data_IF_865647124486
#
_entry.id   IF_865647124486
#
_cell.length_a   1.000
_cell.length_b   1.000
_cell.length_c   1.000
_cell.angle_alpha   90.00
_cell.angle_beta   90.00
_cell.angle_gamma   90.00
#
_symmetry.space_group_name_H-M   'P 1'
#
loop_
_entity.id
_entity.type
_entity.pdbx_description
1 polymer ?
#
# COMPACT_ATOMS: atom_id res chain seq x y z
N UNK A 1 -11.65 -0.95 5.38
CA UNK A 1 -11.91 -0.46 3.58
C UNK A 1 -13.01 0.27 3.49
N UNK A 2 -13.10 1.52 2.43
CA UNK A 2 -14.50 2.18 2.13
C UNK A 2 -15.15 1.13 1.23
N UNK A 3 -14.85 0.58 0.46
CA UNK A 3 -15.44 0.31 -0.39
C UNK A 3 -16.41 -0.72 -0.09
N UNK A 4 -16.22 -1.73 1.01
CA UNK A 4 -16.37 -2.92 1.36
C UNK A 4 -17.99 -2.04 2.28
N UNK A 5 -17.33 -1.10 3.24
CA UNK A 5 -18.27 -0.46 3.77
C UNK A 5 -19.47 0.15 3.56
N UNK A 6 -19.17 0.44 2.20
CA UNK A 6 -20.07 1.22 1.46
C UNK A 6 -21.24 0.42 0.83
N UNK A 7 -21.15 -1.46 0.97
CA UNK A 7 -22.10 -2.43 0.41
C UNK A 7 -23.19 -2.61 1.88
N UNK A 8 -24.62 -2.56 1.32
CA UNK A 8 -25.73 -2.90 2.31
C UNK A 8 -25.18 -4.13 2.73
N UNK A 9 -25.56 -3.84 4.40
CA UNK A 9 -25.62 -5.15 5.23
C UNK A 9 -24.31 -5.36 6.05
N UNK A 10 -23.32 -4.33 5.77
CA UNK A 10 -21.55 -4.64 6.11
C UNK A 10 -21.95 -3.16 6.69
N UNK A 11 -21.65 -3.82 8.59
CA UNK A 11 -21.50 -3.22 9.81
C UNK A 11 -20.29 -2.06 9.81
N UNK A 12 -19.48 -3.01 9.78
CA UNK A 12 -18.14 -2.79 9.62
C UNK A 12 -16.86 -3.44 8.66
N UNK A 13 -15.89 -3.00 8.39
CA UNK A 13 -14.87 -4.01 7.75
C UNK A 13 -13.16 -3.80 7.51
N UNK A 14 -12.89 -4.87 7.15
CA UNK A 14 -11.28 -4.58 7.08
C UNK A 14 -11.19 -5.46 5.18
N UNK A 15 -10.55 -5.27 4.93
CA UNK A 15 -10.20 -5.41 3.40
C UNK A 15 -8.49 -5.70 3.38
N UNK A 16 -7.50 -7.25 3.50
CA UNK A 16 -6.31 -7.01 3.54
C UNK A 16 -5.73 -6.83 1.82
N UNK A 17 -5.12 -6.87 1.59
CA UNK A 17 -4.48 -7.21 0.03
C UNK A 17 -3.39 -8.18 0.49
N UNK A 18 -3.05 -9.48 0.28
CA UNK A 18 -2.26 -10.10 0.20
C UNK A 18 -1.51 -10.43 -1.42
N UNK A 19 -0.06 -10.12 -1.31
CA UNK A 19 0.56 -10.26 -2.52
C UNK A 19 0.66 -11.85 -2.55
N UNK A 20 0.68 -12.37 -4.36
CA UNK A 20 0.47 -13.38 -4.94
C UNK A 20 1.59 -13.65 -5.13
N UNK A 21 2.32 -12.80 -5.95
CA UNK A 21 3.40 -12.59 -6.82
C UNK A 21 2.90 -12.15 -8.05
N UNK A 22 3.70 -11.43 -8.94
CA UNK A 22 3.87 -11.44 -10.10
C UNK A 22 2.94 -9.95 -10.56
N UNK A 23 2.52 -9.03 -9.52
CA UNK A 23 1.15 -8.22 -9.31
C UNK A 23 0.15 -8.46 -8.86
N UNK A 24 -0.31 -9.96 -8.80
CA UNK A 24 -1.31 -10.46 -8.94
C UNK A 24 -1.79 -10.47 -7.54
N UNK A 25 -2.69 -9.88 -6.46
CA UNK A 25 -2.79 -9.89 -5.04
C UNK A 25 -4.36 -10.62 -4.93
N UNK A 26 -4.48 -11.38 -3.62
CA UNK A 26 -5.65 -12.01 -2.93
C UNK A 26 -6.11 -11.14 -2.30
N UNK A 27 -7.41 -10.55 -1.96
CA UNK A 27 -8.30 -9.97 -1.03
C UNK A 27 -8.47 -10.76 0.10
N UNK A 28 -8.46 -10.39 1.18
CA UNK A 28 -9.39 -11.07 2.08
C UNK A 28 -9.85 -10.25 3.22
N UNK A 29 -11.19 -10.28 2.91
CA UNK A 29 -12.27 -9.58 3.47
C UNK A 29 -12.55 -9.79 4.72
N UNK A 30 -12.83 -9.09 5.96
CA UNK A 30 -13.20 -9.39 7.25
C UNK A 30 -14.41 -8.76 7.31
N UNK A 31 -15.81 -8.49 7.56
CA UNK A 31 -16.86 -8.12 8.06
C UNK A 31 -17.53 -8.15 9.20
N UNK A 32 -18.29 -7.37 9.80
CA UNK A 32 -19.28 -7.01 10.79
C UNK A 32 -20.49 -6.87 10.06
N UNK A 33 -21.86 -7.70 9.89
CA UNK A 33 -22.84 -7.93 9.28
C UNK A 33 -23.83 -6.85 10.44
N UNK A 34 -24.70 -5.89 9.74
CA UNK A 34 -25.69 -5.52 10.76
C UNK A 34 -26.76 -6.70 10.86
N UNK A 35 -27.90 -6.14 11.66
CA UNK A 35 -29.17 -6.93 12.16
C UNK A 35 -30.05 -7.40 11.17
N UNK A 36 -30.22 -8.06 10.62
CA UNK A 36 -31.44 -8.87 9.29
C UNK A 36 -30.75 -8.67 8.08
N UNK A 37 -29.80 -8.85 7.96
CA UNK A 37 -28.49 -9.49 6.75
C UNK A 37 -28.22 -10.79 6.77
N UNK A 38 -28.33 -11.31 4.98
CA UNK A 38 -28.14 -12.60 4.86
C UNK A 38 -26.26 -12.31 4.94
N UNK A 39 -25.52 -13.49 5.35
CA UNK A 39 -24.00 -13.32 5.04
C UNK A 39 -23.83 -13.78 3.51
N UNK A 40 -24.56 -14.47 3.01
CA UNK A 40 -24.47 -15.22 1.64
C UNK A 40 -24.59 -13.55 0.71
N UNK A 41 -25.68 -12.66 0.77
CA UNK A 41 -26.22 -12.11 -0.23
C UNK A 41 -24.78 -10.96 0.08
N UNK A 42 -24.70 -10.16 1.18
CA UNK A 42 -23.29 -9.11 1.47
C UNK A 42 -21.98 -9.76 1.14
N UNK A 43 -21.17 -10.91 1.14
CA UNK A 43 -20.72 -11.54 0.68
C UNK A 43 -20.75 -12.14 -1.10
N UNK A 44 -21.77 -12.15 -1.54
CA UNK A 44 -21.72 -12.32 -3.20
C UNK A 44 -21.61 -10.98 -3.53
N UNK A 45 -22.57 -9.73 -2.80
CA UNK A 45 -22.25 -8.51 -3.42
C UNK A 45 -20.65 -8.03 -3.40
N UNK A 46 -20.31 -8.23 -2.23
CA UNK A 46 -19.01 -7.63 -1.79
C UNK A 46 -17.96 -8.65 -3.41
N UNK A 47 -18.07 -10.02 -3.42
CA UNK A 47 -17.05 -10.36 -4.61
C UNK A 47 -17.37 -9.80 -5.95
N UNK A 48 -18.75 -9.15 -6.39
CA UNK A 48 -19.18 -8.75 -7.87
C UNK A 48 -19.16 -7.12 -7.62
N UNK A 49 -18.65 -6.77 -6.58
CA UNK A 49 -18.25 -4.79 -6.75
C UNK A 49 -16.71 -5.08 -7.43
N UNK A 50 -17.00 -3.56 -8.42
CA UNK A 50 -16.00 -3.70 -9.71
C UNK A 50 -14.60 -3.06 -8.60
N UNK A 51 -14.68 -3.22 -7.69
CA UNK A 51 -13.14 -3.24 -6.53
C UNK A 51 -12.67 -4.13 -6.50
N UNK A 52 -13.34 -5.49 -6.46
CA UNK A 52 -13.05 -6.84 -5.61
C UNK A 52 -13.14 -7.95 -7.02
N UNK A 53 -14.41 -7.62 -8.05
CA UNK A 53 -14.34 -8.60 -9.17
C UNK A 53 -13.27 -8.95 -10.14
N UNK A 54 -12.05 -8.49 -10.07
CA UNK A 54 -11.11 -8.69 -10.75
C UNK A 54 -10.16 -9.61 -9.71
N UNK A 55 -10.64 -9.46 -8.29
CA UNK A 55 -8.75 -10.24 -7.56
C UNK A 55 -9.60 -11.50 -7.26
N UNK A 56 -8.91 -12.57 -6.83
CA UNK A 56 -9.43 -13.45 -5.82
C UNK A 56 -10.03 -13.01 -4.32
N UNK A 57 -10.93 -13.21 -4.44
CA UNK A 57 -11.49 -12.56 -2.65
C UNK A 57 -12.21 -13.72 -1.93
N UNK A 58 -11.89 -13.60 -0.68
CA UNK A 58 -12.47 -14.68 0.56
C UNK A 58 -13.06 -13.31 1.24
N UNK A 59 -14.27 -13.64 1.72
CA UNK A 59 -15.26 -12.96 2.75
C UNK A 59 -15.45 -13.62 3.86
N UNK A 60 -14.91 -13.14 4.96
CA UNK A 60 -15.18 -13.80 6.21
C UNK A 60 -15.99 -13.15 7.32
N UNK A 61 -17.40 -13.49 7.93
CA UNK A 61 -17.67 -12.94 8.96
C UNK A 61 -17.13 -13.25 10.32
N UNK A 62 -16.84 -11.65 11.12
CA UNK A 62 -16.08 -12.12 12.61
C UNK A 62 -17.06 -10.85 13.23
N UNK A 63 -17.30 -11.36 14.77
CA UNK A 63 -17.93 -10.29 16.10
C UNK A 63 -17.68 -8.64 15.42
N UNK A 64 -15.85 -8.85 16.06
CA UNK A 64 -15.45 -7.63 15.79
C UNK A 64 -14.55 -7.40 15.03
N UNK A 65 -14.67 -6.90 13.94
CA UNK A 65 -13.37 -6.22 12.90
C UNK A 65 -12.32 -5.15 13.63
N UNK A 66 -12.08 -4.46 14.72
CA UNK A 66 -11.51 -3.89 15.70
C UNK A 66 -9.76 -4.87 15.98
N UNK A 67 -10.63 -5.36 16.18
CA UNK A 67 -9.71 -6.82 16.56
C UNK A 67 -8.61 -7.16 15.99
N UNK A 68 -8.49 -7.21 14.63
CA UNK A 68 -7.88 -7.47 13.42
C UNK A 68 -7.50 -6.67 12.50
N UNK A 69 -7.36 -4.85 13.32
CA UNK A 69 -7.02 -3.79 12.71
C UNK A 69 -5.49 -4.01 13.08
N UNK A 70 -4.57 -4.33 12.07
CA UNK A 70 -3.06 -4.10 12.09
C UNK A 70 -2.96 -3.14 10.93
N UNK A 71 -2.13 -1.67 10.81
CA UNK A 71 -1.19 -0.76 10.57
C UNK A 71 -0.38 -1.55 9.66
N UNK A 72 0.64 -2.50 9.76
CA UNK A 72 1.47 -3.13 8.99
C UNK A 72 1.19 -3.03 7.50
N UNK A 73 2.12 -3.01 6.45
CA UNK A 73 2.06 -2.68 5.36
C UNK A 73 3.41 -3.43 4.23
N UNK A 74 3.16 -3.48 3.38
CA UNK A 74 4.55 -3.95 3.00
C UNK A 74 4.57 -3.99 1.27
N UNK A 75 6.12 -4.07 0.57
CA UNK A 75 5.70 -3.64 -1.03
C UNK A 75 6.83 -4.85 -1.16
N UNK A 76 6.80 -5.54 -1.92
CA UNK A 76 7.25 -6.16 -2.95
C UNK A 76 7.70 -5.82 -4.22
N UNK A 77 8.33 -4.88 -5.00
CA UNK A 77 8.87 -4.33 -5.89
C UNK A 77 10.47 -5.08 -6.67
N UNK A 78 10.09 -6.24 -8.21
CA UNK A 78 10.95 -7.04 -8.72
C UNK A 78 11.44 -6.23 -9.89
N UNK A 79 12.23 -6.54 -10.34
CA UNK A 79 12.77 -6.38 -11.90
C UNK A 79 13.92 -7.67 -12.08
N UNK A 80 13.56 -8.12 -13.36
CA UNK A 80 14.23 -9.03 -13.82
C UNK A 80 14.48 -8.90 -15.14
N UNK A 81 15.74 -8.38 -16.06
CA UNK A 81 16.36 -7.89 -16.82
C UNK A 81 17.48 -7.83 -17.57
N UNK A 82 17.67 -6.84 -18.70
CA UNK A 82 19.16 -7.33 -18.93
C UNK A 82 19.92 -5.80 -19.01
N UNK A 83 21.22 -5.44 -18.82
CA UNK A 83 21.67 -4.74 -18.72
C UNK A 83 22.67 -4.75 -20.13
N UNK A 84 22.45 -4.01 -21.38
CA UNK A 84 23.29 -4.29 -22.59
C UNK A 84 22.64 -6.17 -23.50
N UNK A 85 23.85 -6.38 -23.11
CA UNK A 85 23.78 -8.06 -23.90
C UNK A 85 23.76 -8.90 -22.61
N UNK A 86 24.01 -8.68 -20.87
CA UNK A 86 24.41 -9.26 -19.91
C UNK A 86 22.93 -9.77 -19.54
N UNK A 87 22.61 -10.67 -19.34
CA UNK A 87 20.68 -11.09 -18.89
C UNK A 87 20.95 -11.36 -17.70
N UNK A 88 19.60 -11.79 -16.91
CA UNK A 88 19.65 -12.26 -15.47
C UNK A 88 19.86 -11.24 -14.62
N UNK A 89 19.65 -9.58 -14.89
CA UNK A 89 19.94 -9.13 -13.63
C UNK A 89 18.86 -9.04 -12.94
N UNK A 90 19.02 -8.96 -11.49
CA UNK A 90 17.44 -8.98 -10.73
C UNK A 90 17.74 -7.66 -10.00
N UNK A 91 16.44 -7.32 -9.51
CA UNK A 91 16.36 -6.51 -8.51
C UNK A 91 15.37 -6.34 -7.65
N UNK A 92 15.67 -6.23 -6.39
CA UNK A 92 14.38 -6.65 -5.27
C UNK A 92 14.42 -5.37 -4.48
N UNK A 93 13.30 -4.84 -4.22
CA UNK A 93 13.53 -4.07 -2.71
C UNK A 93 11.61 -4.44 -2.53
N UNK A 94 12.33 -4.31 -0.94
CA UNK A 94 10.93 -5.00 0.05
C UNK A 94 11.36 -3.72 1.19
N UNK A 95 9.65 -3.57 1.97
CA UNK A 95 9.46 -2.82 2.51
C UNK A 95 8.20 -4.15 3.56
N UNK A 96 8.60 -3.80 5.01
CA UNK A 96 7.56 -4.08 5.85
C UNK A 96 7.82 -2.98 7.30
N UNK A 97 6.69 -2.43 7.18
CA UNK A 97 6.29 -0.83 7.53
C UNK A 97 4.93 -0.81 8.25
N UNK A 98 5.24 0.35 8.97
CA UNK A 98 3.83 1.03 9.45
C UNK A 98 3.31 1.70 8.79
N UNK A 99 2.30 1.41 7.57
CA UNK A 99 1.72 2.49 6.61
C UNK A 99 1.79 3.73 7.20
N UNK A 100 0.78 4.65 7.61
CA UNK A 100 0.90 5.51 8.10
C UNK A 100 2.35 5.91 8.48
N UNK A 101 2.67 5.66 9.31
CA UNK A 101 4.24 6.42 9.97
C UNK A 101 5.32 6.72 8.55
N UNK A 102 5.24 5.41 8.09
CA UNK A 102 6.08 5.88 6.75
C UNK A 102 5.41 7.18 5.75
N UNK A 103 4.54 6.83 5.44
CA UNK A 103 3.81 8.26 5.13
C UNK A 103 4.35 9.14 5.44
N UNK A 104 3.95 9.34 6.75
CA UNK A 104 4.35 11.00 7.93
C UNK A 104 5.58 10.98 7.59
N UNK A 105 6.36 10.14 7.55
CA UNK A 105 8.20 10.50 7.28
C UNK A 105 8.43 10.94 6.06
N UNK A 106 7.85 10.45 5.04
CA UNK A 106 7.96 10.71 3.82
C UNK A 106 7.29 12.23 3.38
N UNK A 107 6.85 12.41 3.86
CA UNK A 107 5.81 13.86 3.72
C UNK A 107 6.60 14.75 4.58
N UNK A 108 7.26 14.41 5.53
CA UNK A 108 8.14 15.46 6.29
C UNK A 108 9.36 15.65 5.25
N UNK A 109 10.23 14.94 4.99
CA UNK A 109 11.07 14.67 3.56
C UNK A 109 11.35 15.29 2.84
N UNK A 110 9.75 15.15 2.24
CA UNK A 110 9.22 16.28 0.92
C UNK A 110 8.89 17.73 1.18
N UNK A 111 8.35 18.13 2.29
CA UNK A 111 8.14 19.22 3.00
C UNK A 111 9.33 19.70 3.33
N UNK A 112 10.76 18.91 3.50
CA UNK A 112 12.57 19.85 3.52
C UNK A 112 12.93 19.63 2.25
N UNK A 113 12.51 18.59 1.16
CA UNK A 113 12.89 19.01 0.23
C UNK A 113 12.23 20.52 -0.89
N UNK A 114 11.16 20.67 -0.78
CA UNK A 114 10.18 21.60 -1.47
C UNK A 114 10.75 23.15 -0.95
N UNK A 115 11.47 22.99 -0.10
CA UNK A 115 12.10 24.15 0.49
C UNK A 115 13.63 24.50 -0.69
N UNK A 116 13.91 23.91 -1.18
CA UNK A 116 15.15 23.45 -1.67
C UNK A 116 14.60 23.64 -3.38
N UNK A 117 13.64 23.78 -3.77
CA UNK A 117 13.22 23.60 -4.92
C UNK A 117 12.67 24.81 -5.81
N UNK A 118 12.96 25.01 -6.93
CA UNK A 118 12.05 26.15 -7.97
C UNK A 118 10.73 26.14 -7.79
N UNK A 119 10.22 27.43 -7.97
CA UNK A 119 8.41 27.18 -8.52
C UNK A 119 8.20 26.42 -8.78
N UNK A 120 7.36 25.29 -8.83
CA UNK A 120 6.68 24.48 -9.73
C UNK A 120 5.98 23.20 -8.69
N UNK A 121 5.35 22.02 -9.50
CA UNK A 121 4.70 21.16 -8.72
C UNK A 121 6.10 19.59 -9.06
N UNK A 122 6.18 18.84 -8.21
CA UNK A 122 6.70 18.20 -8.11
C UNK A 122 6.55 16.37 -7.75
N UNK A 123 6.81 15.61 -8.80
CA UNK A 123 6.61 14.18 -7.72
C UNK A 123 7.98 13.64 -7.42
N UNK A 124 7.71 12.69 -6.92
CA UNK A 124 9.27 12.32 -5.88
C UNK A 124 10.96 11.97 -7.19
N UNK A 125 10.11 11.86 -8.51
CA UNK A 125 11.16 11.17 -9.26
C UNK A 125 11.72 12.50 -9.78
N UNK A 126 11.12 13.67 -9.48
CA UNK A 126 11.77 14.91 -10.12
C UNK A 126 12.69 15.64 -9.03
N UNK A 127 12.54 15.26 -7.85
CA UNK A 127 13.52 15.54 -6.88
C UNK A 127 14.70 14.66 -6.35
N UNK A 128 16.23 15.44 -6.40
CA UNK A 128 17.26 14.35 -6.02
C UNK A 128 17.37 13.59 -4.52
N UNK A 129 17.16 12.45 -4.38
CA UNK A 129 17.03 12.22 -2.98
C UNK A 129 17.82 12.42 -2.42
N UNK A 130 18.79 13.15 -2.16
CA UNK A 130 19.96 13.99 -0.74
C UNK A 130 19.06 15.15 -0.72
N UNK A 131 18.16 15.98 -1.65
CA UNK A 131 17.12 16.99 -0.59
C UNK A 131 15.80 16.51 0.22
N UNK A 132 16.02 15.19 0.32
CA UNK A 132 14.93 14.43 1.04
C UNK A 132 15.87 14.42 2.29
N UNK A 133 16.61 14.31 2.52
CA UNK A 133 17.67 14.61 3.91
C UNK A 133 17.80 15.77 4.64
N UNK A 134 18.46 15.53 5.93
CA UNK A 134 18.69 16.80 6.70
C UNK A 134 19.92 16.87 7.08
N UNK A 135 20.87 18.11 7.06
CA UNK A 135 21.91 18.04 6.81
C UNK A 135 22.36 18.96 5.80
N UNK A 136 23.82 18.93 5.89
CA UNK A 136 25.03 19.32 5.00
C UNK A 136 25.11 18.43 3.61
N UNK A 137 25.17 19.12 2.24
CA UNK A 137 25.18 18.42 1.50
C UNK A 137 26.81 17.12 1.21
N UNK A 138 27.82 17.60 1.38
CA UNK A 138 29.13 17.14 1.52
C UNK A 138 29.32 16.09 2.73
N UNK A 139 28.77 16.64 3.95
CA UNK A 139 28.61 15.80 4.89
C UNK A 139 27.46 14.81 4.56
N UNK A 140 26.69 14.57 3.66
CA UNK A 140 25.96 13.63 3.43
C UNK A 140 26.70 13.07 2.48
N UNK A 141 27.06 13.31 1.21
CA UNK A 141 28.13 12.74 0.97
C UNK A 141 28.81 11.83 1.20
N UNK A 142 29.81 12.78 1.64
CA UNK A 142 30.70 11.72 2.58
C UNK A 142 30.46 10.55 3.65
N UNK A 143 28.98 10.25 4.10
CA UNK A 143 28.44 9.04 4.61
C UNK A 143 27.88 8.32 4.53
N UNK A 144 27.46 8.79 3.02
CA UNK A 144 26.35 7.58 2.33
C UNK A 144 26.84 7.28 0.80
N UNK A 145 28.08 7.78 0.13
CA UNK A 145 28.43 7.21 -0.94
C UNK A 145 30.01 6.99 -1.01
#
# INVERSE_FOLDING_TARGET
STAVKSIPGVKNALSLTIPLGTGVHRRMVYIELKEGFSFEEVASAIKTDEYFVHDETHVLQVDDVNKLIDMGHGVTMERKGVSGKSHNQLFEFNMKINNPALTAQILTCAARASKKQKPGCYTLIEIPVIDLLYGEREQLIKNLV
#
